data_IF_574788920114
#
_entry.id   IF_574788920114
#
_cell.length_a   1.000
_cell.length_b   1.000
_cell.length_c   1.000
_cell.angle_alpha   90.00
_cell.angle_beta   90.00
_cell.angle_gamma   90.00
#
_symmetry.space_group_name_H-M   'P 1'
#
loop_
_entity.id
_entity.type
_entity.pdbx_description
1 polymer ?
#
# COMPACT_ATOMS: atom_id res chain seq x y z
N UNK A 1 17.03 -1.37 -8.13
CA UNK A 1 16.79 -0.26 -8.63
C UNK A 1 15.62 0.36 -7.58
N UNK A 2 15.19 1.82 -7.25
CA UNK A 2 14.56 2.02 -5.98
C UNK A 2 13.12 1.61 -6.76
N UNK A 3 12.53 1.59 -7.47
CA UNK A 3 11.28 1.19 -7.49
C UNK A 3 10.81 -0.60 -6.99
N UNK A 4 12.09 -1.23 -7.70
CA UNK A 4 11.81 -2.79 -6.97
C UNK A 4 11.73 -2.46 -5.73
N UNK A 5 12.32 -1.74 -4.64
CA UNK A 5 12.41 -1.69 -3.13
C UNK A 5 11.06 -1.52 -3.02
N UNK A 6 10.47 -0.05 -3.75
CA UNK A 6 9.10 0.24 -3.31
C UNK A 6 8.35 -0.34 -3.53
N UNK A 7 7.98 -1.48 -4.38
CA UNK A 7 6.99 -2.40 -4.56
C UNK A 7 7.06 -3.62 -3.76
N UNK A 8 8.55 -3.82 -3.14
CA UNK A 8 8.50 -5.07 -2.25
C UNK A 8 8.12 -4.87 -1.01
N UNK A 9 8.62 -3.37 -0.59
CA UNK A 9 8.16 -3.11 0.82
C UNK A 9 6.76 -2.17 0.59
N UNK A 10 5.74 -2.37 0.12
CA UNK A 10 4.69 -1.62 -0.36
C UNK A 10 4.18 -2.73 0.14
N UNK A 11 4.67 -4.54 -0.98
CA UNK A 11 3.38 -5.18 -0.82
C UNK A 11 3.46 -6.01 0.29
N UNK A 12 4.53 -6.02 1.08
CA UNK A 12 4.81 -6.40 2.08
C UNK A 12 4.14 -5.83 3.14
N UNK A 13 4.12 -4.14 3.48
CA UNK A 13 3.10 -3.97 4.17
C UNK A 13 1.58 -3.84 4.10
N UNK A 14 1.62 -4.02 2.95
CA UNK A 14 -0.03 -4.30 2.41
C UNK A 14 -0.68 -5.54 2.55
N UNK A 15 0.33 -6.43 2.65
CA UNK A 15 0.18 -8.16 2.65
C UNK A 15 -0.17 -8.33 4.06
N UNK A 16 0.57 -7.58 5.04
CA UNK A 16 0.53 -7.61 6.77
C UNK A 16 -0.97 -7.15 7.27
N UNK A 17 -1.08 -5.80 6.47
CA UNK A 17 -2.26 -4.87 7.05
C UNK A 17 -3.67 -5.68 6.40
N UNK A 18 -3.73 -6.15 5.62
CA UNK A 18 -4.87 -7.45 5.08
C UNK A 18 -5.01 -8.20 6.08
N UNK A 19 -3.76 -9.33 6.40
CA UNK A 19 -3.86 -9.90 7.39
C UNK A 19 -4.32 -9.89 8.35
N UNK A 20 -3.68 -8.65 9.09
CA UNK A 20 -4.32 -8.16 10.39
C UNK A 20 -5.83 -7.89 10.66
N UNK A 21 -6.50 -7.26 9.03
CA UNK A 21 -8.02 -7.17 9.46
C UNK A 21 -8.91 -8.59 8.96
N UNK A 22 -8.24 -9.64 8.51
CA UNK A 22 -8.66 -10.84 8.79
C UNK A 22 -8.86 -11.31 9.79
N UNK A 23 -7.83 -11.13 10.50
CA UNK A 23 -7.68 -11.80 11.75
C UNK A 23 -8.34 -11.36 12.97
N UNK A 24 -8.65 -9.81 12.93
CA UNK A 24 -9.59 -8.70 13.63
C UNK A 24 -10.92 -9.40 13.12
N UNK A 25 -11.64 -9.81 12.02
CA UNK A 25 -12.66 -9.79 11.70
C UNK A 25 -13.24 -11.46 11.87
N UNK A 26 -12.22 -12.58 12.24
CA UNK A 26 -12.18 -14.02 12.44
C UNK A 26 -12.09 -14.18 11.12
N UNK A 27 -11.99 -13.87 10.03
CA UNK A 27 -12.39 -14.59 8.58
C UNK A 27 -11.08 -15.02 8.38
N UNK A 28 -11.40 -16.77 7.69
CA UNK A 28 -10.16 -17.65 7.68
C UNK A 28 -9.71 -17.28 6.20
N UNK A 29 -8.52 -17.21 5.94
CA UNK A 29 -7.48 -16.68 4.49
C UNK A 29 -8.29 -17.97 3.52
N UNK A 30 -8.89 -19.15 3.87
CA UNK A 30 -9.89 -19.49 2.27
C UNK A 30 -10.84 -19.45 2.05
N UNK A 31 -11.71 -18.66 2.75
CA UNK A 31 -12.97 -18.17 2.86
C UNK A 31 -12.67 -16.77 1.57
N UNK A 32 -11.70 -15.81 1.45
CA UNK A 32 -12.07 -15.00 0.19
C UNK A 32 -12.18 -15.61 -0.76
N UNK A 33 -13.57 -14.70 -1.29
CA UNK A 33 -14.25 -15.02 -2.47
C UNK A 33 -14.50 -13.81 -2.99
N UNK A 34 -14.81 -14.16 -4.63
CA UNK A 34 -15.80 -13.06 -5.03
C UNK A 34 -16.95 -13.39 -5.87
N UNK A 35 -18.12 -12.72 -6.25
CA UNK A 35 -18.95 -12.79 -7.16
C UNK A 35 -18.84 -12.94 -8.54
N UNK A 36 -18.89 -13.97 -9.24
CA UNK A 36 -19.20 -13.96 -10.94
C UNK A 36 -20.10 -14.82 -11.58
N UNK A 37 -20.73 -13.99 -12.63
CA UNK A 37 -22.08 -14.88 -12.74
C UNK A 37 -22.58 -15.14 -12.02
N UNK A 38 -23.55 -15.03 -10.98
CA UNK A 38 -24.23 -16.03 -9.83
C UNK A 38 -23.43 -16.99 -9.57
N UNK A 39 -21.78 -17.51 -9.75
CA UNK A 39 -21.24 -18.43 -8.71
C UNK A 39 -20.02 -18.06 -7.81
N UNK A 40 -19.78 -18.63 -6.59
CA UNK A 40 -18.94 -18.10 -6.37
C UNK A 40 -17.68 -18.63 -6.16
N UNK A 41 -16.46 -17.31 -6.43
CA UNK A 41 -15.39 -17.88 -7.17
C UNK A 41 -14.10 -17.51 -5.51
N UNK A 42 -13.62 -19.11 -5.27
CA UNK A 42 -12.13 -18.42 -4.22
C UNK A 42 -11.53 -18.54 -4.81
N UNK A 43 -10.95 -17.66 -4.03
CA UNK A 43 -9.14 -17.28 -3.82
C UNK A 43 -8.46 -18.70 -3.58
N UNK A 44 -7.52 -18.83 -4.34
CA UNK A 44 -7.13 -20.26 -3.49
C UNK A 44 -6.00 -19.79 -2.41
N UNK A 45 -6.45 -20.59 -1.14
CA UNK A 45 -5.31 -20.47 -0.03
C UNK A 45 -3.80 -19.97 -0.28
N UNK A 46 -3.53 -20.58 -1.23
CA UNK A 46 -1.89 -20.69 -1.45
C UNK A 46 -1.75 -19.36 -1.81
N UNK A 47 -2.75 -18.85 -2.79
CA UNK A 47 -2.37 -17.65 -3.57
C UNK A 47 -2.76 -16.24 -2.41
N UNK A 48 -3.81 -16.57 -1.54
CA UNK A 48 -4.18 -15.83 -0.38
C UNK A 48 -2.73 -15.77 0.28
N UNK A 49 -2.00 -16.80 0.74
CA UNK A 49 -0.66 -16.91 1.74
C UNK A 49 0.22 -16.46 1.37
N UNK A 50 0.44 -16.34 -0.23
CA UNK A 50 1.62 -15.43 -0.64
C UNK A 50 1.30 -14.16 -0.86
N UNK A 51 -0.06 -13.48 -1.18
CA UNK A 51 -0.13 -11.99 -1.06
C UNK A 51 -0.08 -11.43 0.51
N UNK A 52 -0.69 -12.35 1.58
CA UNK A 52 -0.48 -12.00 2.47
C UNK A 52 0.97 -11.72 3.40
N UNK A 53 1.80 -12.43 2.55
CA UNK A 53 3.33 -12.65 2.51
C UNK A 53 3.53 -11.12 1.55
N UNK A 54 3.11 -10.22 1.00
CA UNK A 54 3.90 -9.14 -0.06
C UNK A 54 4.54 -10.25 -1.07
N UNK A 55 4.28 -11.47 -1.32
CA UNK A 55 5.11 -12.35 -2.12
C UNK A 55 4.17 -12.25 -3.60
N UNK A 56 3.22 -11.86 -3.73
CA UNK A 56 2.47 -12.08 -4.86
C UNK A 56 1.78 -10.85 -5.20
N UNK A 57 1.32 -10.60 -6.31
CA UNK A 57 0.25 -9.83 -6.55
C UNK A 57 -1.06 -9.75 -6.15
N UNK A 58 -1.01 -8.89 -6.04
CA UNK A 58 -3.30 -8.45 -5.85
C UNK A 58 -3.67 -8.45 -7.03
N UNK A 59 -4.15 -8.82 -7.33
CA UNK A 59 -5.09 -8.58 -8.96
C UNK A 59 -6.27 -8.38 -9.14
N UNK A 60 -6.85 -8.46 -10.18
CA UNK A 60 -7.79 -7.42 -10.04
C UNK A 60 -9.52 -8.43 -9.59
N UNK A 61 -9.68 -9.28 -9.89
CA UNK A 61 -10.11 -10.19 -9.02
C UNK A 61 -10.20 -10.83 -7.40
N UNK A 62 -8.70 -10.34 -7.21
CA UNK A 62 -8.68 -10.80 -6.02
C UNK A 62 -8.46 -9.45 -4.78
N UNK A 63 -8.71 -8.21 -5.91
CA UNK A 63 -8.84 -7.01 -4.65
C UNK A 63 -10.72 -7.17 -4.76
N UNK A 64 -10.91 -7.31 -5.64
CA UNK A 64 -12.71 -7.43 -5.74
C UNK A 64 -13.24 -8.67 -4.63
N UNK A 65 -12.51 -9.79 -4.64
CA UNK A 65 -12.83 -10.56 -3.57
C UNK A 65 -12.44 -10.00 -2.03
N UNK A 66 -11.36 -9.39 -1.60
CA UNK A 66 -10.95 -8.22 -0.41
C UNK A 66 -11.79 -7.43 -0.37
N UNK A 67 -12.34 -7.14 -1.17
CA UNK A 67 -13.08 -5.65 -0.35
C UNK A 67 -14.34 -5.86 -0.23
N UNK A 68 -15.14 -7.47 -1.17
CA UNK A 68 -16.13 -8.19 -0.37
C UNK A 68 -16.75 -8.34 0.87
N UNK A 69 -14.98 -9.38 0.95
CA UNK A 69 -14.84 -10.33 2.00
C UNK A 69 -14.67 -9.28 3.52
N UNK A 70 -13.96 -8.17 3.50
CA UNK A 70 -13.89 -7.39 4.41
C UNK A 70 -14.90 -6.48 4.55
N UNK A 71 -15.71 -5.96 3.84
CA UNK A 71 -16.76 -4.92 3.66
C UNK A 71 -16.54 -3.67 3.53
N UNK A 72 -15.52 -3.67 2.63
CA UNK A 72 -14.86 -2.15 2.38
C UNK A 72 -15.59 -1.27 1.47
N UNK A 73 -15.33 -0.19 1.65
CA UNK A 73 -16.30 0.91 1.13
C UNK A 73 -16.29 0.82 -0.64
N UNK A 74 -15.29 0.96 -0.69
CA UNK A 74 -14.10 0.93 -2.29
C UNK A 74 -12.59 0.19 -2.75
N UNK A 75 -12.15 0.27 -3.46
CA UNK A 75 -10.83 -0.73 -3.77
C UNK A 75 -9.94 -0.14 -3.28
N UNK A 76 -9.45 1.21 -3.08
CA UNK A 76 -8.98 1.99 -2.68
C UNK A 76 -8.34 1.72 -1.28
N UNK A 77 -9.54 1.31 -0.41
CA UNK A 77 -9.55 0.80 0.81
C UNK A 77 -9.17 -0.73 1.17
N UNK A 78 -8.58 -1.31 -0.10
CA UNK A 78 -8.26 -2.44 -0.04
C UNK A 78 -6.67 -1.97 -0.36
N UNK A 79 -6.08 -1.35 -1.02
CA UNK A 79 -4.80 -0.65 -1.38
C UNK A 79 -4.11 0.02 -0.17
N UNK A 80 -4.97 0.85 0.15
CA UNK A 80 -4.55 2.06 1.13
C UNK A 80 -5.67 1.88 2.47
N UNK A 81 -5.28 1.03 3.21
CA UNK A 81 -6.52 0.83 4.33
C UNK A 81 -7.05 1.58 5.24
N UNK A 82 -6.05 2.47 5.57
CA UNK A 82 -6.48 3.97 6.28
C UNK A 82 -5.26 4.72 6.67
N UNK A 83 -5.45 5.86 7.06
CA UNK A 83 -3.93 6.76 7.44
C UNK A 83 -3.15 6.46 8.51
N UNK A 84 -3.65 5.52 9.34
CA UNK A 84 -2.06 4.75 9.65
C UNK A 84 -1.20 3.68 9.25
N UNK A 85 -1.79 3.07 8.10
CA UNK A 85 -1.26 2.43 6.84
C UNK A 85 -0.53 3.09 5.94
N UNK A 86 -0.77 4.88 5.89
CA UNK A 86 -0.13 5.31 5.29
C UNK A 86 1.14 6.52 5.64
N UNK A 87 0.92 6.06 7.46
CA UNK A 87 2.12 6.91 8.06
C UNK A 87 2.95 5.91 8.20
N UNK A 88 2.35 4.71 8.29
CA UNK A 88 3.60 3.82 8.35
C UNK A 88 4.55 3.53 6.91
N UNK A 89 3.33 3.93 5.76
CA UNK A 89 4.30 3.77 4.56
C UNK A 89 5.18 4.94 4.41
N UNK A 90 5.02 6.21 5.15
CA UNK A 90 5.85 7.23 4.81
C UNK A 90 7.23 6.94 5.19
N UNK A 91 6.75 6.60 6.22
CA UNK A 91 8.38 6.28 7.40
C UNK A 91 9.52 5.11 7.07
N UNK A 92 8.59 4.26 6.27
CA UNK A 92 9.36 3.26 6.08
C UNK A 92 10.01 3.74 4.16
N UNK A 93 9.12 4.38 3.60
CA UNK A 93 9.92 5.13 2.40
C UNK A 93 10.75 6.24 2.71
N UNK A 94 10.62 6.62 3.70
CA UNK A 94 11.34 7.63 4.15
C UNK A 94 12.88 7.02 4.69
N UNK A 95 12.76 5.98 5.55
CA UNK A 95 13.99 4.80 5.70
C UNK A 95 14.60 4.56 4.29
N UNK A 96 13.84 3.74 3.55
CA UNK A 96 14.24 3.57 1.90
C UNK A 96 14.89 4.48 1.37
N UNK A 97 14.47 6.17 1.52
CA UNK A 97 15.20 7.19 0.29
C UNK A 97 16.65 7.51 1.08
N UNK A 98 16.35 7.52 2.49
CA UNK A 98 18.04 7.65 3.39
C UNK A 98 18.82 6.74 3.03
N UNK A 99 18.28 5.19 3.19
CA UNK A 99 19.45 4.09 2.93
C UNK A 99 20.19 4.17 1.21
N UNK A 100 18.69 4.12 0.05
CA UNK A 100 18.93 3.88 -1.28
C UNK A 100 18.18 5.07 -2.06
N UNK A 101 18.64 6.09 -1.96
CA UNK A 101 18.29 7.35 -2.48
C UNK A 101 19.41 8.03 -3.19
N UNK A 102 19.04 8.68 -4.06
CA UNK A 102 20.22 9.75 -4.56
C UNK A 102 20.78 10.81 -3.14
N UNK A 103 22.08 10.75 -3.22
CA UNK A 103 22.89 11.34 -2.32
C UNK A 103 22.00 13.12 -1.79
N UNK A 104 21.65 13.81 -2.75
CA UNK A 104 21.14 15.17 -2.62
C UNK A 104 19.75 15.16 -1.72
N UNK A 105 18.53 13.74 -2.11
CA UNK A 105 17.56 13.52 -1.68
C UNK A 105 17.68 12.92 -0.25
N UNK A 106 18.70 11.94 0.04
CA UNK A 106 18.81 11.71 1.34
C UNK A 106 19.56 12.84 1.84
N UNK A 107 19.72 13.96 1.72
CA UNK A 107 20.32 15.11 2.46
C UNK A 107 19.54 15.98 2.97
N UNK A 108 18.82 16.08 2.03
CA UNK A 108 17.35 17.07 2.05
C UNK A 108 16.50 16.03 3.25
N UNK A 109 16.22 14.53 3.18
CA UNK A 109 15.75 13.87 4.37
C UNK A 109 16.30 14.15 5.45
N UNK A 110 17.64 13.82 5.73
CA UNK A 110 18.26 13.86 6.86
C UNK A 110 18.38 15.39 7.37
N UNK A 111 18.37 16.47 6.29
CA UNK A 111 17.85 17.83 7.31
C UNK A 111 16.78 17.91 7.38
N UNK A 112 15.63 17.37 7.19
CA UNK A 112 14.01 17.19 7.09
C UNK A 112 13.63 16.50 7.88
N UNK A 113 14.20 15.49 8.56
CA UNK A 113 13.63 14.10 9.61
C UNK A 113 12.88 14.47 10.46
N UNK A 114 13.27 15.40 11.48
CA UNK A 114 11.94 15.79 12.35
C UNK A 114 11.14 16.34 11.64
N UNK A 115 11.47 17.50 10.84
CA UNK A 115 9.86 18.17 9.88
C UNK A 115 9.17 17.01 9.27
N UNK A 116 9.26 15.63 9.07
CA UNK A 116 8.97 15.18 8.13
C UNK A 116 7.88 14.19 9.84
N UNK A 117 8.70 14.12 11.05
CA UNK A 117 8.09 13.21 11.59
C UNK A 117 6.83 14.48 12.40
N UNK A 118 6.93 15.49 12.62
CA UNK A 118 5.83 16.40 13.11
C UNK A 118 5.15 16.59 12.10
N UNK A 119 5.25 16.41 10.71
CA UNK A 119 3.94 16.67 9.57
C UNK A 119 3.69 15.02 9.19
N UNK A 120 3.78 13.80 9.75
CA UNK A 120 3.60 12.68 9.18
C UNK A 120 2.36 12.46 8.86
N UNK A 121 1.24 12.80 9.57
CA UNK A 121 -0.24 12.70 9.07
C UNK A 121 -0.93 13.69 7.88
N UNK A 122 -0.29 14.54 7.56
CA UNK A 122 0.20 15.61 6.62
C UNK A 122 0.50 15.16 5.32
N UNK A 123 1.95 14.38 5.40
CA UNK A 123 2.30 13.39 4.32
C UNK A 123 1.61 12.37 3.97
N UNK A 124 0.82 11.71 5.30
CA UNK A 124 0.09 10.45 5.05
C UNK A 124 -1.14 10.72 4.20
N UNK A 125 -1.72 12.00 4.68
CA UNK A 125 -3.40 12.06 4.27
C UNK A 125 -2.96 13.10 2.18
N UNK A 126 -1.75 13.33 1.88
CA UNK A 126 -1.79 13.91 0.60
C UNK A 126 -1.33 12.53 0.26
N UNK A 127 -0.27 11.59 0.62
CA UNK A 127 -0.48 10.33 -0.49
C UNK A 127 -1.65 9.80 -0.18
N UNK A 128 -2.49 9.48 0.47
CA UNK A 128 -3.80 9.18 0.39
C UNK A 128 -4.81 9.77 -0.83
N UNK A 129 -4.94 11.07 -0.34
CA UNK A 129 -5.63 11.80 -1.52
C UNK A 129 -4.89 11.70 -2.69
N UNK A 130 -3.71 11.28 -3.10
CA UNK A 130 -3.38 11.01 -4.24
C UNK A 130 -3.37 10.09 -5.18
N UNK A 131 -4.38 8.81 -4.42
CA UNK A 131 -5.05 8.03 -4.99
C UNK A 131 -6.47 8.13 -4.70
N UNK A 132 -7.43 8.11 -5.91
CA UNK A 132 -8.90 8.13 -5.45
C UNK A 132 -9.81 6.91 -5.50
N UNK A 133 -10.97 6.97 -4.83
CA UNK A 133 -11.35 6.09 -4.11
C UNK A 133 -11.42 4.53 -5.46
N UNK A 134 -11.50 5.17 -6.48
CA UNK A 134 -11.25 3.95 -7.92
C UNK A 134 -10.70 4.45 -8.23
N UNK A 135 -9.03 3.85 -7.93
CA UNK A 135 -8.04 3.81 -9.08
C UNK A 135 -8.02 3.23 -10.35
N UNK A 136 -7.03 3.73 -11.35
CA UNK A 136 -7.14 3.24 -12.75
C UNK A 136 -5.72 2.19 -12.23
N UNK A 137 -5.52 2.07 -11.71
CA UNK A 137 -4.43 0.49 -11.04
C UNK A 137 -5.52 -0.30 -10.69
N UNK A 138 -5.45 -1.33 -11.37
CA UNK A 138 -6.04 -2.56 -11.33
C UNK A 138 -5.47 -3.60 -10.18
N UNK A 139 -4.24 -3.30 -10.16
CA UNK A 139 -3.37 -4.53 -8.97
C UNK A 139 -2.61 -3.78 -8.06
N UNK A 140 -2.00 -4.13 -7.54
CA UNK A 140 -1.01 -3.90 -6.23
C UNK A 140 0.14 -3.52 -6.85
N UNK A 141 1.30 -4.27 -8.02
CA UNK A 141 1.80 -4.06 -8.63
C UNK A 141 2.10 -2.46 -9.48
N UNK A 142 0.94 -2.48 -10.06
CA UNK A 142 0.48 -1.27 -10.73
C UNK A 142 0.32 -0.24 -9.70
N UNK A 143 0.13 0.02 -8.34
CA UNK A 143 -0.09 0.78 -7.28
C UNK A 143 1.35 0.86 -6.64
N UNK A 144 2.31 -0.36 -6.76
CA UNK A 144 3.56 0.49 -6.16
C UNK A 144 4.15 1.22 -7.18
N UNK A 145 3.91 1.16 -8.54
CA UNK A 145 4.46 1.79 -9.76
C UNK A 145 4.28 2.99 -9.94
N UNK A 146 2.82 3.41 -9.54
CA UNK A 146 2.59 4.65 -8.83
C UNK A 146 2.90 5.73 -8.23
N UNK A 147 3.12 4.51 -6.55
CA UNK A 147 3.46 5.39 -6.01
C UNK A 147 5.58 5.52 -6.19
N UNK A 148 5.85 4.95 -6.68
CA UNK A 148 7.12 4.99 -7.61
C UNK A 148 7.52 6.54 -7.96
N UNK A 149 6.46 7.10 -8.98
CA UNK A 149 6.44 8.48 -9.46
C UNK A 149 5.67 9.74 -8.42
N UNK A 150 4.83 9.24 -7.53
CA UNK A 150 4.59 9.87 -6.50
C UNK A 150 5.44 10.14 -5.76
N UNK A 151 6.65 9.59 -5.19
CA UNK A 151 7.97 9.89 -4.35
C UNK A 151 8.46 10.99 -5.08
N UNK A 152 8.47 11.38 -6.22
CA UNK A 152 8.71 12.92 -6.37
C UNK A 152 7.51 14.05 -5.89
N UNK A 153 6.46 13.56 -6.07
CA UNK A 153 5.95 14.45 -5.08
C UNK A 153 6.13 14.49 -3.77
N UNK A 154 6.59 13.60 -3.13
CA UNK A 154 6.30 13.43 -1.58
C UNK A 154 8.31 13.69 -1.41
N UNK A 155 9.17 14.19 -2.44
CA UNK A 155 10.32 14.96 -2.39
C UNK A 155 9.93 16.73 -2.57
N UNK A 156 9.39 16.50 -3.07
CA UNK A 156 8.81 18.14 -3.45
C UNK A 156 7.74 18.49 -2.08
N UNK A 157 7.50 17.80 -1.56
CA UNK A 157 6.38 17.78 -0.46
C UNK A 157 7.27 18.29 1.07
N UNK A 158 8.55 17.39 1.08
CA UNK A 158 9.28 17.70 2.31
C UNK A 158 10.40 18.51 2.00
N UNK A 159 10.57 18.97 0.28
CA UNK A 159 11.20 20.16 0.50
C UNK A 159 10.65 21.55 0.67
N UNK A 160 8.97 21.01 1.31
CA UNK A 160 8.69 22.52 1.31
C UNK A 160 7.99 22.11 2.91
N UNK A 161 8.51 21.80 3.48
CA UNK A 161 8.08 21.78 5.23
C UNK A 161 9.56 22.62 5.82
#
# INVERSE_FOLDING_TARGET
>A
MLKAKVKTLYCELLGESIKQQLIEQEIPQNEVSYYFDDDIRLISAPAISQILKGKRNITLDTVDALQETLGLPNVKSVFFPNLDFCELLIIQLTELILTSGFNSTKQLFQEKEKDIQQNLSTLATALYNFFPDFPEEETSYQIADSLSEWLIEFVTLVSQL
#
